data_IF_112906839564
#
_entry.id   IF_112906839564
#
_cell.length_a   1.000
_cell.length_b   1.000
_cell.length_c   1.000
_cell.angle_alpha   90.00
_cell.angle_beta   90.00
_cell.angle_gamma   90.00
#
_symmetry.space_group_name_H-M   'P 1'
#
loop_
_entity.id
_entity.type
_entity.pdbx_description
1 polymer ?
#
# COMPACT_ATOMS: atom_id res chain seq x y z
N UNK A 1 3.88 17.19 -29.02
CA UNK A 1 2.93 18.09 -27.43
C UNK A 1 2.93 16.70 -26.72
N UNK A 2 3.47 16.12 -25.54
CA UNK A 2 3.81 15.42 -24.65
C UNK A 2 2.23 15.07 -24.17
N UNK A 3 1.36 14.17 -24.48
CA UNK A 3 -0.14 13.63 -24.14
C UNK A 3 0.11 13.60 -22.62
N UNK A 4 -0.03 14.55 -21.70
CA UNK A 4 -0.42 13.75 -20.23
C UNK A 4 -1.53 13.72 -19.96
N UNK A 5 -1.68 12.11 -19.84
CA UNK A 5 -2.69 11.05 -19.61
C UNK A 5 -2.59 11.53 -17.98
N UNK A 6 -2.68 12.65 -17.31
CA UNK A 6 -3.09 12.58 -15.93
C UNK A 6 -4.18 12.07 -15.64
N UNK A 7 -4.64 11.25 -14.81
CA UNK A 7 -5.98 11.16 -14.15
C UNK A 7 -6.41 12.69 -13.92
N UNK A 8 -8.11 12.62 -14.15
CA UNK A 8 -8.87 13.95 -13.70
C UNK A 8 -8.65 14.15 -12.31
N UNK A 9 -8.45 12.78 -11.30
CA UNK A 9 -8.56 12.76 -9.80
C UNK A 9 -7.12 12.69 -9.17
N UNK A 10 -6.79 13.02 -8.35
CA UNK A 10 -6.00 13.33 -7.45
C UNK A 10 -5.51 11.39 -7.16
N UNK A 11 -4.65 10.52 -7.26
CA UNK A 11 -3.78 8.96 -6.78
C UNK A 11 -3.32 9.76 -5.18
N UNK A 12 -3.76 8.63 -4.62
CA UNK A 12 -2.72 7.94 -2.91
C UNK A 12 -1.99 7.10 -3.73
N UNK A 13 -0.61 7.07 -3.09
CA UNK A 13 0.27 5.99 -3.04
C UNK A 13 0.83 5.53 -1.73
N UNK A 14 0.36 4.68 -1.23
CA UNK A 14 0.96 3.91 -0.02
C UNK A 14 2.09 3.28 -0.19
N UNK A 15 3.46 3.73 0.84
CA UNK A 15 4.87 2.51 0.38
C UNK A 15 4.95 2.35 1.76
N UNK A 16 5.61 0.62 1.63
CA UNK A 16 5.84 0.49 2.77
C UNK A 16 7.07 -0.43 2.26
N UNK A 17 7.91 -0.65 3.30
CA UNK A 17 9.36 -1.26 2.99
C UNK A 17 9.73 -2.35 3.73
N UNK A 18 10.48 -3.68 3.29
CA UNK A 18 10.65 -5.08 4.00
C UNK A 18 12.42 -4.97 3.59
N UNK A 19 12.46 -5.56 4.89
CA UNK A 19 13.99 -6.08 5.19
C UNK A 19 13.95 -7.32 5.66
N UNK A 20 14.61 -8.44 5.33
CA UNK A 20 14.76 -9.90 6.00
C UNK A 20 15.48 -9.96 7.30
N UNK A 21 14.73 -10.48 8.11
CA UNK A 21 15.18 -10.85 9.87
C UNK A 21 16.56 -11.37 9.84
N UNK A 22 17.67 -10.91 10.45
CA UNK A 22 18.30 -11.66 10.79
C UNK A 22 19.73 -10.97 9.76
N UNK A 23 19.27 -10.70 8.67
CA UNK A 23 20.22 -9.88 7.89
C UNK A 23 20.31 -8.54 7.60
N UNK A 24 19.17 -7.92 7.89
CA UNK A 24 18.07 -6.67 7.19
C UNK A 24 18.91 -6.03 5.96
N UNK A 25 18.54 -7.18 5.09
CA UNK A 25 19.12 -6.86 3.89
C UNK A 25 17.28 -6.75 3.29
N UNK A 26 17.24 -5.65 1.67
CA UNK A 26 16.14 -5.34 1.40
C UNK A 26 15.36 -7.12 0.81
N UNK A 27 14.46 -7.16 1.00
CA UNK A 27 13.88 -7.92 0.54
C UNK A 27 13.09 -7.86 -0.88
N UNK A 28 13.61 -8.56 -1.99
CA UNK A 28 13.35 -8.23 -3.31
C UNK A 28 13.34 -9.44 -4.00
N UNK A 29 12.83 -9.44 -5.56
CA UNK A 29 12.45 -10.19 -6.01
C UNK A 29 11.25 -10.48 -6.77
N UNK A 30 10.77 -11.21 -8.27
CA UNK A 30 9.49 -11.31 -8.61
C UNK A 30 8.46 -12.54 -7.57
N UNK A 31 9.40 -13.04 -6.49
CA UNK A 31 8.55 -14.28 -5.80
C UNK A 31 7.90 -13.54 -4.88
N UNK A 32 7.73 -11.81 -4.39
CA UNK A 32 7.68 -11.29 -3.61
C UNK A 32 6.14 -10.26 -4.02
N UNK A 33 4.98 -10.42 -3.54
CA UNK A 33 3.78 -9.37 -3.82
C UNK A 33 3.05 -8.83 -2.42
N UNK A 34 2.72 -7.92 -2.13
CA UNK A 34 2.11 -7.23 -1.40
C UNK A 34 1.33 -6.74 -1.54
N UNK A 35 -0.05 -7.04 -0.92
CA UNK A 35 -1.61 -6.81 -1.37
C UNK A 35 -1.93 -6.10 0.31
N UNK A 36 -2.57 -4.72 -0.08
CA UNK A 36 -3.20 -4.08 0.68
C UNK A 36 -4.87 -3.80 0.91
N UNK A 37 -5.29 -3.92 1.94
CA UNK A 37 -6.44 -4.24 2.64
C UNK A 37 -7.03 -3.37 3.43
N UNK A 38 -8.05 -2.93 3.23
CA UNK A 38 -9.53 -2.25 4.21
C UNK A 38 -9.95 -3.49 5.31
N UNK A 39 -10.23 -3.34 6.26
CA UNK A 39 -11.04 -4.03 7.07
C UNK A 39 -11.84 -3.38 7.59
N UNK A 40 -12.80 -3.65 6.82
CA UNK A 40 -14.21 -3.63 7.21
C UNK A 40 -14.45 -4.83 8.26
N UNK A 41 -16.06 -4.84 8.86
CA UNK A 41 -16.62 -6.06 10.08
C UNK A 41 -16.88 -6.87 9.04
N UNK A 42 -17.42 -6.49 8.04
CA UNK A 42 -18.10 -7.53 7.20
C UNK A 42 -17.59 -8.64 5.85
N UNK A 43 -16.61 -7.62 5.61
CA UNK A 43 -15.66 -7.90 3.97
C UNK A 43 -14.43 -7.18 4.13
N UNK A 44 -13.45 -7.83 3.82
CA UNK A 44 -12.12 -7.52 3.97
C UNK A 44 -11.65 -6.59 2.53
N UNK A 45 -12.14 -5.85 2.22
CA UNK A 45 -11.79 -4.87 0.68
C UNK A 45 -10.02 -4.80 -0.05
N UNK A 46 -9.88 -5.66 -0.74
CA UNK A 46 -8.50 -5.59 -1.28
C UNK A 46 -8.65 -4.01 -2.07
N UNK A 47 -7.74 -3.53 -2.15
CA UNK A 47 -7.65 -1.75 -2.41
C UNK A 47 -6.51 -2.14 -3.31
N UNK A 48 -5.68 -3.41 -3.36
CA UNK A 48 -4.92 -3.19 -4.66
C UNK A 48 -3.46 -4.05 -4.41
N UNK A 49 -2.42 -4.08 -5.22
CA UNK A 49 -1.11 -5.00 -4.87
C UNK A 49 -0.07 -4.33 -5.19
N UNK A 50 1.13 -5.01 -5.38
CA UNK A 50 2.49 -4.53 -5.76
C UNK A 50 3.45 -5.25 -5.38
N UNK A 51 4.51 -5.09 -6.22
CA UNK A 51 6.12 -6.76 -6.07
C UNK A 51 6.64 -5.40 -5.25
N UNK A 52 8.04 -5.90 -4.78
CA UNK A 52 9.11 -5.14 -3.99
C UNK A 52 9.83 -4.45 -5.33
N UNK A 53 10.55 -3.11 -5.09
CA UNK A 53 11.65 -2.75 -5.81
C UNK A 53 13.05 -3.39 -5.07
N UNK A 54 13.93 -2.84 -5.81
CA UNK A 54 15.34 -3.41 -5.45
C UNK A 54 15.79 -2.80 -3.47
N UNK A 55 15.25 -2.08 -3.50
CA UNK A 55 15.40 -1.37 -2.28
C UNK A 55 14.30 -1.71 -1.24
N UNK A 56 13.80 -3.12 -1.72
CA UNK A 56 12.53 -3.59 -0.39
C UNK A 56 11.15 -2.77 -0.15
N UNK A 57 10.99 -1.50 -1.41
CA UNK A 57 9.78 -0.79 -1.06
C UNK A 57 8.29 -1.74 -2.18
N UNK A 58 7.45 -2.07 -1.19
CA UNK A 58 6.24 -1.95 -2.26
C UNK A 58 5.40 -0.13 -2.24
N UNK A 59 4.97 -0.24 -3.59
CA UNK A 59 4.11 0.92 -3.72
C UNK A 59 2.63 0.64 -5.02
N UNK A 60 1.66 1.44 -3.82
CA UNK A 60 0.53 0.67 -4.38
C UNK A 60 -0.55 2.10 -4.31
N UNK A 61 -0.79 2.27 -5.57
CA UNK A 61 -1.13 3.55 -6.17
C UNK A 61 -2.95 3.02 -6.56
N UNK A 62 -3.42 4.24 -5.72
CA UNK A 62 -4.91 3.78 -6.02
C UNK A 62 -5.72 5.53 -6.17
N UNK A 63 -6.77 5.54 -6.96
CA UNK A 63 -7.66 6.88 -7.28
C UNK A 63 -8.66 6.77 -6.17
N UNK A 64 -9.40 8.22 -5.90
CA UNK A 64 -10.23 8.25 -5.01
C UNK A 64 -11.84 7.78 -5.39
N UNK A 65 -11.80 7.34 -7.06
CA UNK A 65 -12.49 6.67 -7.44
C UNK A 65 -12.95 4.59 -7.03
N UNK A 66 -11.17 4.36 -6.71
CA UNK A 66 -11.78 3.20 -6.62
C UNK A 66 -12.32 3.15 -4.77
N UNK A 67 -12.54 3.62 -4.50
CA UNK A 67 -13.42 4.05 -3.22
C UNK A 67 -14.93 4.85 -3.64
N UNK A 68 -15.30 4.78 -4.50
CA UNK A 68 -16.80 5.14 -5.57
C UNK A 68 -17.75 3.93 -5.28
N UNK A 69 -17.17 2.80 -5.59
CA UNK A 69 -17.90 1.09 -4.76
C UNK A 69 -17.68 0.66 -3.22
N UNK A 70 -16.93 1.65 -2.82
CA UNK A 70 -16.29 1.74 -1.24
C UNK A 70 -17.51 2.48 -0.41
N UNK A 71 -19.01 2.80 -0.98
CA UNK A 71 -19.44 4.52 -0.34
C UNK A 71 -19.46 4.00 1.25
N UNK A 72 -19.13 3.23 2.11
CA UNK A 72 -18.79 3.21 3.51
C UNK A 72 -17.57 3.76 3.61
N UNK A 73 -16.05 3.27 3.13
CA UNK A 73 -15.04 4.02 3.82
C UNK A 73 -15.41 5.47 4.40
N UNK A 74 -15.82 5.57 5.96
CA UNK A 74 -15.54 6.16 6.22
C UNK A 74 -14.52 7.63 5.83
N UNK A 75 -14.40 8.59 6.85
CA UNK A 75 -12.86 9.85 6.70
C UNK A 75 -11.68 8.73 6.93
N UNK A 76 -12.11 7.67 7.50
CA UNK A 76 -10.59 6.71 8.11
C UNK A 76 -10.67 5.71 7.92
N UNK A 77 -9.77 5.13 6.91
CA UNK A 77 -10.15 3.91 6.69
C UNK A 77 -9.03 2.74 7.48
N UNK A 78 -9.29 1.65 7.98
CA UNK A 78 -8.76 0.26 8.85
C UNK A 78 -7.74 -0.52 8.29
N UNK A 79 -6.48 0.08 7.36
CA UNK A 79 -5.50 -0.04 6.56
C UNK A 79 -4.46 -1.45 7.02
N UNK A 80 -4.49 -2.43 6.51
CA UNK A 80 -3.06 -3.17 6.78
C UNK A 80 -3.14 -4.02 5.69
N UNK A 81 -1.78 -4.81 5.50
CA UNK A 81 -1.17 -5.33 4.18
C UNK A 81 -0.69 -7.16 4.54
N UNK A 82 -0.60 -7.50 3.45
CA UNK A 82 -0.34 -8.69 3.50
C UNK A 82 0.94 -9.20 2.62
N UNK A 83 2.10 -9.63 3.04
CA UNK A 83 3.29 -10.11 1.79
C UNK A 83 3.32 -11.64 1.58
N UNK A 84 3.34 -11.78 -0.01
CA UNK A 84 3.02 -13.38 -0.03
C UNK A 84 4.65 -13.30 -0.86
N UNK A 85 4.34 -14.97 -0.72
CA UNK A 85 5.81 -15.05 -1.27
C UNK A 85 5.67 -16.47 -2.05
N UNK A 86 5.87 -16.33 -3.49
CA UNK A 86 4.94 -17.57 -4.22
C UNK A 86 3.63 -18.28 -3.62
N UNK A 87 2.57 -17.00 -3.85
CA UNK A 87 1.30 -16.74 -3.23
C UNK A 87 0.68 -17.72 -1.67
N UNK A 88 1.60 -18.10 -1.02
CA UNK A 88 1.64 -18.01 0.35
C UNK A 88 1.67 -16.76 1.32
N UNK A 89 1.40 -16.32 1.97
CA UNK A 89 1.34 -15.37 3.34
C UNK A 89 2.27 -15.94 4.24
N UNK A 90 3.63 -15.11 4.18
CA UNK A 90 4.40 -14.75 4.99
C UNK A 90 4.52 -13.59 6.09
N UNK A 91 3.45 -12.68 5.95
CA UNK A 91 3.44 -11.60 6.72
C UNK A 91 2.03 -10.68 6.87
N UNK A 92 1.44 -10.41 8.00
CA UNK A 92 0.53 -9.69 7.75
C UNK A 92 0.79 -8.57 8.70
N UNK A 93 0.71 -7.26 8.47
CA UNK A 93 0.45 -6.26 9.34
C UNK A 93 -0.71 -6.11 10.65
N UNK A 94 -0.11 -5.12 11.61
CA UNK A 94 -0.89 -5.00 12.38
C UNK A 94 -1.86 -3.87 11.56
N UNK A 95 -3.45 -3.95 11.78
CA UNK A 95 -4.01 -2.95 11.23
C UNK A 95 -3.34 -2.19 11.85
N UNK A 96 -3.85 -0.77 10.92
CA UNK A 96 -3.66 0.68 11.46
C UNK A 96 -4.98 1.41 11.15
N UNK A 97 -5.65 1.55 12.12
CA UNK A 97 -7.12 1.83 12.47
C UNK A 97 -7.37 3.14 12.00
N UNK A 98 -8.61 3.93 11.83
CA UNK A 98 -8.79 4.84 11.81
C UNK A 98 -7.74 5.98 10.73
N UNK A 99 -7.07 5.53 9.97
CA UNK A 99 -6.11 6.58 8.90
C UNK A 99 -6.70 8.06 8.48
N UNK A 100 -6.32 8.53 8.94
CA UNK A 100 -6.20 9.83 8.53
C UNK A 100 -5.61 10.29 7.28
N UNK A 101 -6.08 9.58 6.14
CA UNK A 101 -5.41 10.05 4.76
C UNK A 101 -5.62 11.59 4.32
N UNK A 102 -6.05 12.31 4.73
CA UNK A 102 -6.34 13.71 4.78
C UNK A 102 -5.08 14.82 5.32
N UNK A 103 -4.83 14.55 6.56
CA UNK A 103 -3.87 14.91 7.72
C UNK A 103 -2.58 14.10 7.20
N UNK A 104 -2.37 13.11 6.63
CA UNK A 104 -0.95 12.60 5.96
C UNK A 104 -0.59 13.23 4.88
N UNK A 105 -0.17 14.71 4.92
CA UNK A 105 0.55 15.72 3.87
C UNK A 105 1.32 15.49 3.51
N UNK A 106 2.41 14.24 2.89
CA UNK A 106 3.31 14.30 2.13
C UNK A 106 3.03 14.55 0.22
N UNK A 107 2.82 15.46 0.48
CA UNK A 107 2.47 15.93 -1.10
C UNK A 107 4.12 15.63 -1.67
N UNK A 108 4.08 14.54 -2.78
CA UNK A 108 5.37 14.79 -3.66
C UNK A 108 4.70 15.35 -5.41
N UNK A 109 5.01 16.37 -5.60
CA UNK A 109 4.78 16.67 -7.10
C UNK A 109 4.95 15.76 -8.12
N UNK A 110 3.61 15.37 -9.02
CA UNK A 110 4.21 14.52 -10.14
C UNK A 110 3.53 12.99 -8.99
N UNK A 111 3.64 12.41 -8.42
CA UNK A 111 3.43 11.30 -8.03
C UNK A 111 1.93 11.52 -6.68
N UNK A 112 1.53 12.22 -6.07
CA UNK A 112 0.36 12.90 -5.79
C UNK A 112 0.50 12.77 -4.43
N UNK A 113 -0.31 12.01 -3.35
CA UNK A 113 -0.40 12.00 -2.05
C UNK A 113 0.69 10.76 -2.11
N UNK A 114 1.54 10.91 -0.80
CA UNK A 114 2.27 9.24 -0.47
C UNK A 114 2.16 9.70 1.16
N UNK A 115 1.66 8.03 1.20
CA UNK A 115 1.33 7.65 2.70
C UNK A 115 2.75 6.33 3.05
N UNK A 116 3.85 6.52 3.53
CA UNK A 116 4.46 5.61 3.81
C UNK A 116 4.30 5.03 5.34
N UNK A 117 4.05 3.75 5.56
CA UNK A 117 3.65 2.87 6.11
C UNK A 117 4.56 2.41 7.28
N UNK A 118 5.57 2.59 6.50
CA UNK A 118 7.38 2.60 7.28
C UNK A 118 7.99 1.41 7.48
N UNK A 119 8.90 0.94 7.70
CA UNK A 119 9.68 -0.37 7.60
C UNK A 119 9.31 -2.00 8.15
N UNK A 120 9.05 -3.00 7.47
CA UNK A 120 9.11 -3.84 8.65
C UNK A 120 9.85 -5.30 8.22
N UNK A 121 9.84 -5.90 9.15
CA UNK A 121 11.38 -6.80 9.06
C UNK A 121 10.05 -8.19 9.22
N UNK A 122 10.41 -8.92 8.33
CA UNK A 122 9.50 -9.89 7.74
C UNK A 122 10.76 -11.31 7.81
N UNK A 123 10.27 -12.24 8.07
CA UNK A 123 10.69 -14.02 7.56
C UNK A 123 10.44 -14.09 6.33
N UNK A 124 12.08 -13.72 5.10
CA UNK A 124 12.03 -13.61 3.85
C UNK A 124 12.78 -15.39 3.37
#
# INVERSE_FOLDING_TARGET
MSQFSLNPEMNFEITARFIAKGTDAPVTGDAYTVRLFDKDIFDNDFIGESGLDNNGYSKISFNHKAFGDLANLESFPDLYFVVYKNGTPIFKSKVMEDVDLVAIEQYKKGEGEVIDLGTYLIEA
#
